data_IF_117616226723
#
_entry.id   IF_117616226723
#
_cell.length_a   1.000
_cell.length_b   1.000
_cell.length_c   1.000
_cell.angle_alpha   90.00
_cell.angle_beta   90.00
_cell.angle_gamma   90.00
#
_symmetry.space_group_name_H-M   'P 1'
#
loop_
_entity.id
_entity.type
_entity.pdbx_description
1 polymer ?
#
# COMPACT_ATOMS: atom_id res chain seq x y z
N UNK A 1 20.12 10.04 -2.12
CA UNK A 1 19.55 8.51 -1.70
C UNK A 1 17.73 8.31 -1.70
N UNK A 2 17.41 7.55 -2.72
CA UNK A 2 15.95 7.59 -2.56
C UNK A 2 15.50 6.70 -1.55
N UNK A 3 14.79 7.89 -0.60
CA UNK A 3 14.40 6.78 0.43
C UNK A 3 13.34 6.02 0.07
N UNK A 4 14.04 4.68 0.21
CA UNK A 4 12.87 3.83 -0.25
C UNK A 4 11.78 3.68 0.30
N UNK A 5 10.49 3.49 0.71
CA UNK A 5 9.28 3.52 1.23
C UNK A 5 9.39 2.26 2.05
N UNK A 6 9.52 2.09 3.26
CA UNK A 6 9.58 0.71 4.16
C UNK A 6 8.59 0.06 3.32
N UNK A 7 7.21 0.44 3.10
CA UNK A 7 6.58 -0.59 2.11
C UNK A 7 6.67 -0.36 0.86
N UNK A 8 6.66 -2.06 0.24
CA UNK A 8 6.65 -1.68 -1.45
C UNK A 8 5.55 -2.13 -1.89
N UNK A 9 4.58 -2.10 -2.51
CA UNK A 9 3.48 -2.63 -3.17
C UNK A 9 3.75 -3.42 -4.54
N UNK A 10 3.17 -4.23 -5.31
CA UNK A 10 3.15 -4.38 -6.51
C UNK A 10 1.88 -4.53 -6.96
N UNK A 11 1.30 -4.11 -8.32
CA UNK A 11 0.18 -4.14 -9.34
C UNK A 11 -0.06 -5.65 -9.42
N UNK A 12 -1.15 -5.98 -9.43
CA UNK A 12 -1.64 -7.48 -9.72
C UNK A 12 -3.25 -7.68 -10.15
N UNK A 13 -3.48 -6.87 -11.75
CA UNK A 13 -4.38 -6.65 -12.20
C UNK A 13 -5.42 -5.70 -11.83
N UNK A 14 -6.71 -6.14 -11.03
CA UNK A 14 -7.30 -5.05 -10.29
C UNK A 14 -6.98 -4.78 -9.13
N UNK A 15 -5.92 -5.68 -8.29
CA UNK A 15 -5.65 -5.27 -7.19
C UNK A 15 -4.28 -5.16 -6.75
N UNK A 16 -3.96 -4.61 -5.54
CA UNK A 16 -2.32 -4.49 -5.39
C UNK A 16 -1.79 -5.32 -4.50
N UNK A 17 -0.59 -5.54 -4.56
CA UNK A 17 -0.25 -6.66 -3.41
C UNK A 17 1.02 -6.04 -2.81
N UNK A 18 1.65 -6.60 -0.71
CA UNK A 18 2.40 -6.41 -0.38
C UNK A 18 3.70 -7.01 -1.21
N UNK A 19 4.70 -6.43 -1.44
CA UNK A 19 6.15 -6.47 -2.06
C UNK A 19 7.08 -6.97 -0.97
N UNK A 20 7.02 -5.82 0.41
CA UNK A 20 7.71 -5.45 0.96
C UNK A 20 7.22 -4.81 2.43
N UNK A 21 7.17 -4.84 3.58
CA UNK A 21 7.23 -3.74 4.64
C UNK A 21 6.05 -3.87 5.42
N UNK A 22 5.16 -5.63 5.15
CA UNK A 22 4.04 -5.95 5.78
C UNK A 22 3.90 -5.85 7.00
N UNK A 23 4.90 -5.83 8.21
CA UNK A 23 5.20 -5.09 9.46
C UNK A 23 4.95 -3.95 9.76
N UNK A 24 5.70 -3.12 9.23
CA UNK A 24 5.50 -1.80 8.99
C UNK A 24 4.21 -1.19 8.22
N UNK A 25 3.60 -2.02 7.99
CA UNK A 25 2.17 -1.74 7.35
C UNK A 25 1.23 -1.59 8.75
N UNK A 26 1.15 -3.10 9.11
CA UNK A 26 0.49 -3.71 10.31
C UNK A 26 0.77 -2.68 11.64
N UNK A 27 2.03 -2.38 11.56
CA UNK A 27 2.26 -1.16 12.78
C UNK A 27 1.86 0.03 13.09
N UNK A 28 2.16 0.88 11.50
CA UNK A 28 1.81 2.12 11.38
C UNK A 28 -0.03 1.63 11.81
N UNK A 29 -0.88 1.58 11.05
CA UNK A 29 -2.20 1.38 10.56
C UNK A 29 -2.83 0.99 11.63
N UNK A 30 -2.45 0.51 12.91
CA UNK A 30 -2.95 -0.01 14.17
C UNK A 30 -2.72 1.67 14.75
N UNK A 31 -2.03 2.44 14.05
CA UNK A 31 -2.28 3.96 15.13
C UNK A 31 -2.57 5.24 14.10
N UNK A 32 -2.70 4.66 12.76
CA UNK A 32 -3.14 5.72 11.62
C UNK A 32 -4.07 5.04 11.02
N UNK A 33 -4.68 5.73 10.17
CA UNK A 33 -6.56 5.18 9.36
C UNK A 33 -5.29 5.05 7.84
N UNK A 34 -4.07 5.69 7.66
CA UNK A 34 -3.28 5.46 6.29
C UNK A 34 -1.63 5.52 6.27
N UNK A 35 -1.29 5.19 5.79
CA UNK A 35 0.44 5.02 5.42
C UNK A 35 0.84 4.95 3.54
N UNK A 36 1.60 5.92 3.53
CA UNK A 36 2.42 5.89 1.91
C UNK A 36 3.37 4.35 1.47
N UNK A 37 3.21 4.14 0.25
CA UNK A 37 3.55 3.03 0.24
C UNK A 37 4.44 3.10 -1.41
N UNK A 38 5.81 2.88 -1.86
CA UNK A 38 5.93 3.33 -2.92
C UNK A 38 5.41 1.60 -4.23
N UNK A 39 5.26 1.86 -5.23
CA UNK A 39 5.07 0.73 -5.96
C UNK A 39 6.23 0.91 -6.86
N UNK A 40 6.49 -1.14 -7.10
CA UNK A 40 7.44 -2.25 -7.77
C UNK A 40 6.87 -1.03 -9.45
N UNK A 41 7.78 -0.84 -10.09
CA UNK A 41 7.74 -0.62 -11.59
C UNK A 41 6.49 0.83 -12.02
N UNK A 42 6.30 1.60 -11.16
CA UNK A 42 5.33 2.49 -10.75
C UNK A 42 6.29 4.34 -10.63
N UNK A 43 5.75 5.40 -11.03
CA UNK A 43 6.61 6.34 -10.38
C UNK A 43 4.97 7.24 -9.33
N UNK A 44 6.10 7.41 -8.49
CA UNK A 44 5.23 8.28 -7.31
C UNK A 44 4.91 7.28 -6.04
N UNK A 45 3.95 8.00 -5.05
CA UNK A 45 3.41 6.74 -3.92
C UNK A 45 2.04 6.57 -4.03
N UNK A 46 1.67 5.76 -3.31
CA UNK A 46 0.55 5.27 -3.57
C UNK A 46 -0.15 5.52 -1.91
N UNK A 47 -1.38 5.91 -1.45
CA UNK A 47 -1.64 5.53 -0.13
C UNK A 47 -2.40 4.75 0.01
N UNK A 48 -2.04 3.48 0.91
CA UNK A 48 -2.89 2.46 1.83
C UNK A 48 -3.58 2.97 2.88
N UNK A 49 -4.93 2.72 2.48
CA UNK A 49 -5.92 3.06 3.75
C UNK A 49 -6.68 2.16 4.19
N UNK A 50 -6.96 2.16 5.32
CA UNK A 50 -7.60 1.25 6.42
C UNK A 50 -9.11 1.76 5.96
N UNK A 51 -9.71 0.84 5.18
CA UNK A 51 -11.36 1.16 5.22
C UNK A 51 -12.38 0.34 5.88
N UNK A 52 -13.83 0.38 6.36
CA UNK A 52 -14.39 -0.35 6.96
C UNK A 52 -14.42 -2.39 6.00
N UNK A 53 -14.21 -1.57 4.99
CA UNK A 53 -14.24 -3.41 3.94
C UNK A 53 -12.82 -4.06 4.17
N UNK A 54 -11.95 -3.55 4.46
CA UNK A 54 -10.62 -3.99 4.51
C UNK A 54 -9.58 -2.93 3.88
N UNK A 55 -8.35 -2.96 3.49
CA UNK A 55 -7.59 -2.52 2.91
C UNK A 55 -7.41 -1.66 1.47
N UNK A 56 -7.36 -0.81 1.25
CA UNK A 56 -7.34 -0.27 -0.17
C UNK A 56 -6.19 0.46 -0.35
N UNK A 57 -5.65 0.23 -2.16
CA UNK A 57 -4.66 1.28 -2.33
C UNK A 57 -4.94 2.29 -3.14
N UNK A 58 -4.67 3.61 -2.80
CA UNK A 58 -5.64 4.75 -3.41
C UNK A 58 -4.07 5.74 -4.19
N UNK A 59 -4.15 5.81 -5.62
CA UNK A 59 -2.82 7.11 -6.62
C UNK A 59 -3.87 7.02 -7.74
N UNK A 60 -3.55 8.52 -8.04
CA UNK A 60 -4.08 9.44 -9.13
C UNK A 60 -5.90 9.41 -9.31
N UNK A 61 -6.14 9.39 -8.15
CA UNK A 61 -7.73 8.96 -8.24
C UNK A 61 -8.23 7.86 -8.49
N UNK A 62 -7.36 6.52 -9.13
CA UNK A 62 -7.50 5.02 -8.87
C UNK A 62 -7.34 4.38 -7.39
N UNK A 63 -8.58 3.88 -6.85
CA UNK A 63 -8.88 3.09 -5.77
C UNK A 63 -9.18 1.39 -6.12
N UNK A 64 -7.97 1.05 -5.53
CA UNK A 64 -8.02 -0.61 -5.45
C UNK A 64 -7.82 -1.46 -4.51
N UNK A 65 -8.18 -2.63 -4.28
CA UNK A 65 -8.35 -3.50 -2.98
C UNK A 65 -6.78 -3.63 -3.12
N UNK A 66 -6.21 -3.86 -1.28
CA UNK A 66 -4.91 -4.25 -0.92
C UNK A 66 -5.51 -5.45 -0.69
N UNK A 67 -4.78 -6.78 -1.19
CA UNK A 67 -4.69 -8.11 -0.97
C UNK A 67 -3.66 -7.80 -0.09
N UNK A 68 -3.89 -8.55 0.97
CA UNK A 68 -2.74 -9.46 2.19
C UNK A 68 -2.15 -10.64 1.77
N UNK A 69 -0.88 -11.05 1.26
CA UNK A 69 -0.41 -12.86 1.46
C UNK A 69 -1.60 -13.54 2.23
N UNK A 70 -2.09 -14.59 2.41
CA UNK A 70 -2.73 -15.23 3.07
C UNK A 70 -1.10 -16.17 3.73
#
# INVERSE_FOLDING_TARGET
MKMSSDILLVRDGDCFRILHGYLRLVAVLSMETEVAADIKGEHGRAMILRTADGLRVEKDSVRLPLLLQE
#
